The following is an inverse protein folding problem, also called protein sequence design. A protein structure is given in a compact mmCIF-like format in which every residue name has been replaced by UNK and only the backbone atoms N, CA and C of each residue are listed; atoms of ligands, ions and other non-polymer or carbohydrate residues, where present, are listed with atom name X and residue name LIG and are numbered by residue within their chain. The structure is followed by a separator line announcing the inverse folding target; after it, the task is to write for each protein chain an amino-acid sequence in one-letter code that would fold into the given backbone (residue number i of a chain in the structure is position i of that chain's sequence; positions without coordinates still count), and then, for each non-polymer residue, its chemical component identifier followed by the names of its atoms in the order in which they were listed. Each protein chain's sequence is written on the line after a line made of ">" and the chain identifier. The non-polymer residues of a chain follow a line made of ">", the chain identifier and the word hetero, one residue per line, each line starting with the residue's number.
data_IF_940991606412
#
_entry.id   IF_940991606412
#
_cell.length_a   1.000
_cell.length_b   1.000
_cell.length_c   1.000
_cell.angle_alpha   90.00
_cell.angle_beta   90.00
_cell.angle_gamma   90.00
#
_symmetry.space_group_name_H-M   'P 1'
#
loop_
_entity.id
_entity.type
_entity.pdbx_description
1 polymer ?
#
# COMPACT_ATOMS: atom_id res chain seq x y z
N UNK A 1 -3.50 1.91 13.48
CA UNK A 1 -2.95 0.97 12.14
C UNK A 1 -1.96 1.22 11.59
N UNK A 2 -0.88 1.13 11.41
CA UNK A 2 0.55 2.04 10.57
C UNK A 2 1.71 0.41 10.05
N UNK A 3 1.50 -0.10 9.08
CA UNK A 3 1.78 -1.24 8.53
C UNK A 3 2.59 -1.44 7.98
N UNK A 4 3.35 -0.31 7.68
CA UNK A 4 4.37 0.38 6.84
C UNK A 4 4.85 1.83 6.60
N UNK A 5 5.97 2.56 6.31
CA UNK A 5 6.10 3.80 6.29
C UNK A 5 5.53 4.45 4.99
N UNK A 6 5.17 3.46 4.18
CA UNK A 6 4.96 4.02 2.84
C UNK A 6 3.52 3.67 2.28
N UNK A 7 2.36 3.94 1.65
CA UNK A 7 1.01 3.42 1.18
C UNK A 7 0.89 3.40 -0.44
N UNK A 8 1.33 2.84 -0.84
CA UNK A 8 1.17 2.64 -2.37
C UNK A 8 -0.28 2.29 -2.93
N UNK A 9 -1.31 3.55 -3.41
CA UNK A 9 -2.62 3.37 -3.57
C UNK A 9 -2.45 2.98 -5.18
N UNK A 10 -2.50 1.96 -5.97
CA UNK A 10 -2.90 1.47 -6.68
C UNK A 10 -3.39 0.00 -7.11
N UNK A 11 -4.05 -0.71 -8.60
CA UNK A 11 -3.90 -1.50 -8.74
C UNK A 11 -3.69 -2.22 -10.07
N UNK A 12 -2.73 -1.34 -10.79
CA UNK A 12 -2.45 -2.16 -12.10
C UNK A 12 -0.93 -2.12 -11.68
N UNK A 13 0.07 -2.96 -12.90
CA UNK A 13 1.07 -2.95 -12.97
C UNK A 13 2.39 -1.76 -12.42
N UNK A 14 1.78 -0.67 -12.83
CA UNK A 14 2.63 0.19 -12.36
C UNK A 14 2.94 0.42 -10.71
N UNK A 15 1.75 0.19 -10.28
CA UNK A 15 2.15 -0.04 -8.56
C UNK A 15 2.77 -0.92 -8.26
N UNK A 16 2.66 -2.35 -9.01
CA UNK A 16 3.30 -3.35 -8.60
C UNK A 16 4.92 -3.17 -9.07
N UNK A 17 5.24 -2.43 -9.78
CA UNK A 17 6.26 -2.01 -10.38
C UNK A 17 7.26 -0.82 -8.97
N UNK A 18 6.44 -0.14 -8.48
CA UNK A 18 6.80 0.42 -7.54
C UNK A 18 6.82 -0.05 -6.23
N UNK A 19 6.32 -1.60 -5.89
CA UNK A 19 6.42 -2.00 -4.87
C UNK A 19 7.67 -3.02 -5.03
N UNK A 20 8.38 -3.56 -6.08
CA UNK A 20 9.46 -3.99 -6.53
C UNK A 20 10.46 -3.45 -6.26
N UNK A 21 10.43 -1.71 -6.05
CA UNK A 21 11.13 -0.64 -6.33
C UNK A 21 11.25 -1.07 -4.69
N UNK A 22 10.68 -0.68 -3.80
CA UNK A 22 10.16 -0.73 -2.17
C UNK A 22 11.12 -1.46 -1.56
N UNK A 23 10.37 -3.10 -2.38
CA UNK A 23 11.04 -4.74 -1.68
C UNK A 23 12.77 -4.53 -2.17
N UNK A 24 13.66 -3.87 -3.46
CA UNK A 24 14.49 -3.59 -3.05
C UNK A 24 15.26 -2.98 -2.22
N UNK A 25 14.87 -1.89 -1.96
CA UNK A 25 15.35 -0.93 -0.89
C UNK A 25 15.01 -1.26 0.50
N UNK A 26 14.51 -2.38 0.47
CA UNK A 26 13.94 -2.78 1.76
C UNK A 26 12.97 -1.62 2.58
N UNK A 27 12.25 -0.57 2.19
CA UNK A 27 11.21 -0.04 2.73
C UNK A 27 9.70 -0.49 3.48
N UNK A 28 9.58 -0.63 3.71
CA UNK A 28 8.23 -1.03 4.45
C UNK A 28 6.95 -0.72 4.10
N UNK A 29 6.63 -1.03 3.24
CA UNK A 29 4.63 -0.30 2.67
C UNK A 29 3.53 -1.40 2.80
N UNK A 30 2.46 -0.69 2.62
CA UNK A 30 1.13 -1.47 2.03
C UNK A 30 0.64 -0.96 0.99
N UNK A 31 0.72 -2.06 -0.17
CA UNK A 31 -0.25 -2.17 -1.39
C UNK A 31 -1.61 -1.75 -1.11
N UNK A 32 -2.69 -0.59 -1.53
CA UNK A 32 -4.09 -0.36 -1.39
C UNK A 32 -4.73 -0.89 -2.76
N UNK A 33 -5.57 -1.92 -3.10
CA UNK A 33 -6.14 -2.01 -4.10
C UNK A 33 -7.71 -1.71 -4.00
N UNK A 34 -8.32 -1.49 -4.73
CA UNK A 34 -9.96 -1.19 -4.54
C UNK A 34 -10.69 -2.50 -4.80
N UNK A 35 -10.07 -3.29 -5.60
CA UNK A 35 -11.04 -4.85 -5.92
C UNK A 35 -10.15 -6.22 -5.94
N UNK A 36 -10.60 -7.28 -5.78
CA UNK A 36 -10.07 -8.63 -6.01
C UNK A 36 -8.95 -8.63 -7.29
N UNK A 37 -9.67 -7.98 -8.20
CA UNK A 37 -8.65 -7.97 -9.39
C UNK A 37 -7.21 -7.56 -9.29
N UNK A 38 -7.09 -6.27 -8.58
CA UNK A 38 -6.07 -5.66 -8.37
C UNK A 38 -4.93 -6.39 -7.29
N UNK A 39 -5.78 -7.01 -6.31
CA UNK A 39 -5.46 -7.98 -5.43
C UNK A 39 -4.56 -9.34 -6.11
N UNK A 40 -4.92 -9.65 -7.34
CA UNK A 40 -4.36 -10.65 -7.64
C UNK A 40 -3.07 -10.19 -8.85
N UNK A 41 -3.26 -8.68 -9.19
CA UNK A 41 -2.09 -8.22 -9.71
C UNK A 41 -1.27 -8.18 -9.35
N UNK A 42 -1.11 -7.47 -7.94
CA UNK A 42 0.19 -7.29 -6.69
C UNK A 42 0.87 -8.92 -6.87
N UNK A 43 0.44 -9.90 -7.08
CA UNK A 43 1.52 -11.12 -7.20
C UNK A 43 2.59 -11.08 -6.00
N UNK A 44 3.52 -11.43 -6.37
CA UNK A 44 4.72 -11.63 -4.97
C UNK A 44 5.33 -10.86 -4.91
N UNK A 45 4.78 -9.80 -4.28
CA UNK A 45 5.69 -8.55 -3.31
C UNK A 45 5.51 -8.60 -2.03
N UNK A 46 6.94 -7.91 -1.43
CA UNK A 46 7.04 -8.41 0.21
C UNK A 46 6.20 -7.53 1.18
N UNK A 47 5.62 -6.88 0.34
CA UNK A 47 4.74 -5.38 1.40
C UNK A 47 3.25 -5.92 1.04
N UNK A 48 2.67 -5.64 2.54
CA UNK A 48 1.03 -6.13 2.54
C UNK A 48 -0.17 -5.39 1.53
N UNK A 49 -0.62 -6.25 1.81
CA UNK A 49 -1.35 -5.96 0.50
C UNK A 49 -2.76 -6.04 1.32
N UNK A 50 -4.27 -4.62 1.56
CA UNK A 50 -5.19 -4.57 1.39
C UNK A 50 -6.09 -4.32 0.26
N UNK A 51 -6.97 -5.10 0.66
CA UNK A 51 -8.43 -4.52 -0.54
C UNK A 51 -9.41 -4.05 0.00
N UNK A 52 -9.79 -2.99 -0.68
CA UNK A 52 -11.11 -2.25 -0.81
C UNK A 52 -11.08 -1.29 -0.88
N UNK A 53 -11.89 -0.42 -1.18
CA UNK A 53 -11.75 0.99 -1.88
C UNK A 53 -10.85 1.85 -0.33
N UNK A 54 -10.37 2.46 -0.73
CA UNK A 54 -9.69 3.66 0.78
C UNK A 54 -10.79 5.03 0.65
N UNK A 55 -11.64 4.95 2.02
CA UNK A 55 -12.81 5.65 2.15
C UNK A 55 -11.90 6.86 2.43
N UNK A 56 -12.32 8.19 2.43
CA UNK A 56 -11.46 9.23 2.23
C UNK A 56 -11.55 9.31 4.09
N UNK A 57 -11.89 8.69 5.30
CA UNK A 57 -11.86 8.93 6.77
C UNK A 57 -10.93 8.02 6.80
N UNK A 58 -10.35 6.68 6.22
CA UNK A 58 -9.34 5.80 6.06
C UNK A 58 -8.15 6.36 5.60
N UNK A 59 -8.21 7.50 4.68
CA UNK A 59 -6.79 7.97 4.15
C UNK A 59 -6.91 9.27 4.67
N UNK A 60 -7.04 10.02 6.04
CA UNK A 60 -7.04 10.62 6.79
C UNK A 60 -6.47 10.32 7.76
N UNK A 61 -7.01 9.09 8.67
CA UNK A 61 -6.60 8.46 9.85
C UNK A 61 -5.31 7.75 9.10
N UNK A 62 -4.65 6.91 8.27
CA UNK A 62 -3.62 6.81 7.79
C UNK A 62 -2.53 8.06 7.78
N UNK A 63 -3.06 8.99 7.02
CA UNK A 63 -2.04 10.11 7.30
C UNK A 63 -1.89 10.84 8.89
N UNK A 64 -2.58 10.87 9.37
CA UNK A 64 -2.20 11.38 10.97
C UNK A 64 -1.47 9.86 11.39
N UNK A 65 -1.92 8.81 11.49
CA UNK A 65 -1.03 8.21 12.21
C UNK A 65 0.69 8.12 11.87
N UNK A 66 0.69 8.55 10.38
CA UNK A 66 2.03 8.54 10.18
C UNK A 66 2.54 9.83 10.53
N UNK A 67 2.21 10.92 10.78
CA UNK A 67 2.54 12.35 11.20
C UNK A 67 2.72 12.42 12.47
N UNK A 68 2.23 11.14 13.76
CA UNK A 68 2.38 10.70 14.84
C UNK A 68 3.96 10.03 15.53
N UNK A 69 4.39 9.43 14.50
CA UNK A 69 4.80 7.84 14.34
C UNK A 69 6.19 8.43 13.77
N UNK A 70 6.78 9.88 13.47
CA UNK A 70 8.15 10.35 13.65
C UNK A 70 8.27 11.39 14.04
#
# INVERSE_FOLDING_TARGET
>A
MNEGEVLVVGGTSDARALCRQLDAANVAYTLSVATPAGKALAGDIKGQVRCGRLECGQMVAWLKETVLAG
#
